data_IF_355819568733
#
_entry.id   IF_355819568733
#
_cell.length_a   1.000
_cell.length_b   1.000
_cell.length_c   1.000
_cell.angle_alpha   90.00
_cell.angle_beta   90.00
_cell.angle_gamma   90.00
#
_symmetry.space_group_name_H-M   'P 1'
#
loop_
_entity.id
_entity.type
_entity.pdbx_description
1 polymer ?
#
# COMPACT_ATOMS: atom_id res chain seq x y z
N UNK A 1 -17.05 -20.47 -9.63
CA UNK A 1 -15.65 -20.94 -8.45
C UNK A 1 -15.46 -19.50 -7.86
N UNK A 2 -16.20 -19.66 -6.11
CA UNK A 2 -16.21 -18.59 -5.30
C UNK A 2 -14.90 -19.41 -4.30
N UNK A 3 -14.00 -19.14 -4.13
CA UNK A 3 -13.29 -19.10 -3.04
C UNK A 3 -11.70 -18.97 -3.11
N UNK A 4 -11.13 -18.06 -2.36
CA UNK A 4 -10.04 -17.79 -1.98
C UNK A 4 -10.21 -16.29 -1.01
N UNK A 5 -11.31 -15.76 -1.34
CA UNK A 5 -11.33 -14.34 -0.48
C UNK A 5 -11.20 -14.32 1.08
N UNK A 6 -11.43 -15.33 1.60
CA UNK A 6 -11.27 -15.11 3.11
C UNK A 6 -9.84 -15.09 3.66
N UNK A 7 -8.45 -16.29 3.33
CA UNK A 7 -7.58 -16.14 3.61
C UNK A 7 -6.67 -14.60 3.71
N UNK A 8 -6.93 -14.11 2.52
CA UNK A 8 -6.59 -13.13 2.16
C UNK A 8 -7.07 -12.59 2.45
N UNK A 9 -8.20 -12.17 3.11
CA UNK A 9 -8.81 -10.69 3.82
C UNK A 9 -8.07 -10.96 5.58
N UNK A 10 -8.00 -12.62 5.56
CA UNK A 10 -7.77 -12.36 6.87
C UNK A 10 -5.89 -12.04 7.26
N UNK A 11 -5.20 -12.49 6.32
CA UNK A 11 -3.69 -11.59 6.18
C UNK A 11 -3.96 -10.46 6.17
N UNK A 12 -4.90 -9.63 5.59
CA UNK A 12 -4.77 -7.93 5.57
C UNK A 12 -4.76 -7.56 7.05
N UNK A 13 -6.21 -8.60 7.58
CA UNK A 13 -6.47 -7.76 8.21
C UNK A 13 -5.38 -7.71 9.67
N UNK A 14 -4.82 -9.23 9.88
CA UNK A 14 -3.25 -9.31 10.63
C UNK A 14 -2.42 -8.57 10.41
N UNK A 15 -2.46 -8.16 9.45
CA UNK A 15 -1.38 -7.32 8.67
C UNK A 15 -1.68 -5.95 9.42
N UNK A 16 -2.79 -5.89 9.34
CA UNK A 16 -3.50 -4.42 10.15
C UNK A 16 -3.27 -4.25 11.52
N UNK A 17 -3.20 -5.11 12.51
CA UNK A 17 -3.03 -5.44 13.49
C UNK A 17 -1.16 -5.32 14.23
N UNK A 18 -0.77 -6.28 12.83
CA UNK A 18 0.66 -6.04 13.67
C UNK A 18 1.28 -4.72 13.48
N UNK A 19 1.01 -4.22 12.72
CA UNK A 19 1.44 -2.66 12.59
C UNK A 19 0.74 -1.69 13.32
N UNK A 20 -0.55 -1.73 13.15
CA UNK A 20 -1.51 -0.25 13.75
C UNK A 20 -1.90 -0.89 15.41
N UNK A 21 -1.62 -1.87 15.64
CA UNK A 21 -2.16 -2.58 16.97
C UNK A 21 -1.57 -2.18 18.30
N UNK A 22 -0.27 -1.76 17.94
CA UNK A 22 0.17 -0.97 19.63
C UNK A 22 -0.03 0.83 19.14
N UNK A 23 -0.68 1.20 18.40
CA UNK A 23 -0.89 2.47 18.35
C UNK A 23 -2.36 2.82 18.68
N UNK A 24 -3.28 1.99 17.66
CA UNK A 24 -4.78 1.96 17.63
C UNK A 24 -5.21 0.92 18.54
N UNK A 25 -6.50 0.74 19.31
CA UNK A 25 -6.92 -0.18 19.90
C UNK A 25 -7.77 -0.65 18.41
N UNK A 26 -7.50 -2.50 18.81
CA UNK A 26 -8.03 -3.61 17.73
C UNK A 26 -9.49 -3.38 17.30
N UNK A 27 -10.38 -2.95 17.97
CA UNK A 27 -11.65 -2.40 18.34
C UNK A 27 -12.19 -1.22 16.89
N UNK A 28 -11.52 0.16 17.30
CA UNK A 28 -11.11 0.84 16.00
C UNK A 28 -10.67 0.34 14.75
N UNK A 29 -9.44 -0.21 14.63
CA UNK A 29 -8.77 -0.94 13.39
C UNK A 29 -10.15 -1.65 12.54
N UNK A 30 -10.69 -2.60 13.25
CA UNK A 30 -12.14 -3.43 13.09
C UNK A 30 -12.92 -2.59 12.51
N UNK A 31 -13.07 -1.47 13.36
CA UNK A 31 -14.39 -0.61 12.37
C UNK A 31 -14.24 0.04 11.41
N UNK A 32 -12.42 0.49 10.93
CA UNK A 32 -12.26 1.07 10.01
C UNK A 32 -12.43 0.22 8.73
N UNK A 33 -11.76 -0.92 9.51
CA UNK A 33 -11.54 -2.25 8.00
C UNK A 33 -13.37 -2.20 7.54
N UNK A 34 -14.14 -2.09 8.33
CA UNK A 34 -15.57 -2.86 7.98
C UNK A 34 -15.90 -1.47 7.05
N UNK A 35 -16.04 -0.50 8.27
CA UNK A 35 -16.39 1.16 7.17
C UNK A 35 -15.66 1.11 5.80
N UNK A 36 -14.28 0.66 5.73
CA UNK A 36 -14.02 0.62 3.79
C UNK A 36 -14.15 -0.11 3.45
N UNK A 37 -15.28 -1.39 3.70
CA UNK A 37 -15.43 -2.10 2.72
C UNK A 37 -14.39 -3.67 2.72
N UNK A 38 -13.61 -3.70 3.79
CA UNK A 38 -12.54 -4.45 3.73
C UNK A 38 -11.50 -4.24 2.49
N UNK A 39 -11.23 -2.87 2.02
CA UNK A 39 -9.93 -2.73 1.17
C UNK A 39 -9.11 -2.30 2.15
N UNK A 40 -8.17 -3.25 2.42
CA UNK A 40 -6.59 -2.60 2.66
C UNK A 40 -6.16 -2.15 1.99
N UNK A 41 -5.83 -1.11 1.13
CA UNK A 41 -5.10 -0.40 0.98
C UNK A 41 -5.46 0.80 1.37
N UNK A 42 -7.54 1.06 1.43
CA UNK A 42 -7.53 2.33 1.95
C UNK A 42 -7.97 2.38 3.50
N UNK A 43 -8.25 0.98 3.68
CA UNK A 43 -8.08 1.12 5.73
C UNK A 43 -6.69 1.48 5.82
N UNK A 44 -5.48 0.99 5.43
CA UNK A 44 -4.40 1.21 5.99
C UNK A 44 -4.00 2.35 5.71
N UNK A 45 -4.18 2.99 4.72
CA UNK A 45 -3.48 4.67 4.57
C UNK A 45 -4.93 5.45 5.74
N UNK A 46 -5.70 4.96 6.28
CA UNK A 46 -7.16 5.65 6.83
C UNK A 46 -6.50 5.65 8.23
N UNK A 47 -5.73 4.25 8.66
CA UNK A 47 -4.81 4.20 10.03
C UNK A 47 -3.99 4.95 10.00
N UNK A 48 -3.08 5.11 8.85
CA UNK A 48 -1.38 5.70 8.78
C UNK A 48 -1.79 7.05 8.97
N UNK A 49 -2.79 7.64 8.35
CA UNK A 49 -3.75 8.97 8.72
C UNK A 49 -3.41 9.33 10.33
N UNK A 50 -4.77 8.72 10.59
CA UNK A 50 -4.80 8.61 12.59
C UNK A 50 -3.37 8.16 13.03
N UNK A 51 -2.72 7.42 12.62
CA UNK A 51 -1.22 7.58 13.25
C UNK A 51 -0.57 9.10 13.07
N UNK A 52 -0.37 9.43 11.85
CA UNK A 52 0.61 11.25 11.50
C UNK A 52 0.08 11.81 12.17
N UNK A 53 -1.54 12.08 12.17
CA UNK A 53 -2.10 12.92 13.07
C UNK A 53 -2.22 13.37 14.56
N UNK A 54 -1.88 12.03 15.23
CA UNK A 54 -1.28 11.85 16.27
C UNK A 54 -0.39 12.18 16.84
N UNK A 55 1.05 11.65 15.77
CA UNK A 55 2.65 11.96 15.78
C UNK A 55 2.93 13.38 14.66
N UNK A 56 2.73 14.26 15.21
CA UNK A 56 3.00 15.68 14.13
C UNK A 56 4.27 15.78 13.57
N UNK A 57 5.35 14.85 13.94
CA UNK A 57 6.81 14.82 13.23
C UNK A 57 7.45 13.97 12.70
N UNK A 58 6.30 13.51 11.46
CA UNK A 58 7.45 12.74 10.84
C UNK A 58 6.89 12.62 9.13
N UNK A 59 7.38 13.71 8.55
CA UNK A 59 7.57 14.01 7.17
C UNK A 59 8.13 12.94 6.34
N UNK A 60 8.67 11.66 6.83
CA UNK A 60 9.48 10.80 5.76
C UNK A 60 8.18 10.27 5.05
N UNK A 61 7.41 9.77 5.16
CA UNK A 61 6.37 9.10 5.27
C UNK A 61 5.53 9.51 3.97
N UNK A 62 5.44 10.90 3.80
CA UNK A 62 4.93 11.10 2.16
C UNK A 62 5.40 10.80 1.15
N UNK A 63 6.69 10.84 1.22
CA UNK A 63 7.27 10.46 -0.18
C UNK A 63 7.10 9.11 -0.74
N UNK A 64 7.00 8.13 0.80
CA UNK A 64 6.87 7.17 -0.16
C UNK A 64 6.35 6.58 -0.56
N UNK A 65 4.77 7.11 -0.07
CA UNK A 65 3.42 7.64 -0.47
C UNK A 65 3.12 7.83 -1.76
N UNK A 66 3.96 8.72 -2.28
CA UNK A 66 3.99 9.96 -3.64
C UNK A 66 4.26 8.54 -4.55
N UNK A 67 5.63 8.29 -4.18
CA UNK A 67 5.85 6.83 -5.17
C UNK A 67 5.19 5.87 -5.77
N UNK A 68 4.49 5.24 -4.23
CA UNK A 68 3.62 3.99 -4.57
C UNK A 68 2.29 4.58 -5.40
N UNK A 69 1.53 5.17 -5.47
CA UNK A 69 0.65 6.56 -6.00
C UNK A 69 1.05 6.28 -7.73
N UNK A 70 2.35 7.19 -7.40
CA UNK A 70 2.80 7.08 -9.09
C UNK A 70 3.01 5.72 -9.81
N UNK A 71 3.71 5.16 -8.76
CA UNK A 71 4.21 3.55 -9.70
C UNK A 71 2.62 2.92 -10.12
N UNK A 72 1.45 2.62 -9.49
CA UNK A 72 -0.20 2.27 -9.17
C UNK A 72 -0.27 2.47 -10.82
N UNK A 73 -0.34 4.30 -10.61
CA UNK A 73 -0.99 5.07 -11.62
C UNK A 73 -0.32 4.67 -13.03
N UNK A 74 1.44 4.46 -13.17
CA UNK A 74 2.09 4.15 -14.40
C UNK A 74 1.19 2.07 -14.81
N UNK A 75 1.44 1.44 -14.03
CA UNK A 75 1.24 0.32 -14.16
C UNK A 75 -0.25 0.12 -14.82
N UNK A 76 -0.91 0.67 -13.86
CA UNK A 76 -2.39 0.68 -14.76
C UNK A 76 -2.60 1.52 -15.98
N UNK A 77 -1.83 2.74 -16.13
CA UNK A 77 -1.90 3.22 -17.72
C UNK A 77 -1.15 2.51 -18.51
N UNK A 78 -0.56 1.85 -18.41
CA UNK A 78 -0.06 0.84 -19.30
C UNK A 78 -0.84 -0.40 -19.45
N UNK A 79 -1.52 -0.90 -18.57
CA UNK A 79 -2.59 -1.74 -18.73
C UNK A 79 -3.39 -1.58 -19.55
N UNK A 80 -4.14 0.32 -19.65
CA UNK A 80 -5.40 0.44 -19.93
C UNK A 80 -5.03 0.95 -21.53
N UNK A 81 -3.62 1.55 -21.80
CA UNK A 81 -3.35 1.67 -22.83
C UNK A 81 -2.94 0.77 -24.33
N UNK A 82 -2.50 -0.31 -23.06
CA UNK A 82 -2.25 -1.55 -23.99
C UNK A 82 -2.95 -2.97 -23.72
N UNK A 83 -4.48 -3.07 -23.80
CA UNK A 83 -4.70 -3.76 -23.21
C UNK A 83 -4.55 -5.63 -23.87
N UNK A 84 -4.59 -5.68 -24.82
CA UNK A 84 -4.15 -6.50 -25.58
C UNK A 84 -2.47 -7.61 -25.74
N UNK A 85 -1.39 -6.43 -25.09
CA UNK A 85 -0.42 -6.65 -25.02
C UNK A 85 0.17 -7.21 -23.54
N UNK A 86 0.21 -8.69 -23.56
CA UNK A 86 0.36 -9.74 -22.77
C UNK A 86 1.38 -8.88 -21.49
N UNK A 87 2.60 -8.59 -21.83
CA UNK A 87 3.66 -8.35 -21.34
C UNK A 87 3.49 -6.60 -20.54
N UNK A 88 2.09 -5.86 -20.79
CA UNK A 88 2.09 -4.89 -19.69
C UNK A 88 1.32 -5.11 -18.48
N UNK A 89 0.57 -6.59 -18.82
CA UNK A 89 -0.33 -7.07 -17.39
C UNK A 89 1.03 -7.83 -16.70
N UNK A 90 2.05 -8.20 -17.19
CA UNK A 90 3.08 -9.19 -16.05
C UNK A 90 3.96 -7.76 -15.99
N UNK A 91 3.81 -7.92 -14.00
CA UNK A 91 5.37 -6.99 -13.58
C UNK A 91 6.23 -7.74 -13.26
N UNK A 92 7.30 -7.69 -13.87
CA UNK A 92 8.79 -7.74 -13.25
C UNK A 92 9.06 -7.70 -11.77
N UNK A 93 9.35 -8.28 -11.12
CA UNK A 93 9.85 -8.02 -10.02
C UNK A 93 10.91 -7.08 -10.03
N UNK A 94 11.89 -7.52 -10.57
CA UNK A 94 13.17 -7.04 -10.28
C UNK A 94 13.58 -5.41 -10.86
N UNK A 95 12.54 -5.72 -11.98
CA UNK A 95 12.92 -4.07 -12.78
C UNK A 95 11.63 -3.17 -12.09
N UNK A 96 10.87 -3.68 -11.30
CA UNK A 96 9.71 -2.90 -10.44
C UNK A 96 10.78 -2.30 -9.25
N UNK A 97 11.25 -3.15 -8.60
CA UNK A 97 12.64 -3.20 -7.77
C UNK A 97 14.07 -1.96 -7.51
N UNK A 98 14.21 -1.92 -8.72
CA UNK A 98 15.50 -0.91 -9.67
C UNK A 98 15.10 0.65 -10.05
N UNK A 99 13.57 -0.01 -10.47
CA UNK A 99 12.91 1.48 -10.52
C UNK A 99 12.36 2.17 -9.34
N UNK A 100 12.00 0.95 -8.51
CA UNK A 100 11.58 1.63 -6.65
C UNK A 100 13.02 2.48 -6.48
N UNK A 101 13.69 1.81 -6.23
CA UNK A 101 15.53 1.96 -5.47
C UNK A 101 15.89 3.08 -6.18
N UNK A 102 15.93 3.44 -7.39
CA UNK A 102 16.36 4.33 -8.23
C UNK A 102 15.19 5.54 -7.73
N UNK A 103 14.19 5.92 -7.85
CA UNK A 103 12.98 6.56 -7.76
C UNK A 103 13.16 7.27 -6.37
N UNK A 104 13.36 6.28 -4.87
CA UNK A 104 13.26 6.61 -3.56
C UNK A 104 14.89 7.48 -3.10
N UNK A 105 15.93 6.97 -4.24
CA UNK A 105 17.46 7.72 -4.15
C UNK A 105 17.17 9.09 -4.74
N UNK A 106 16.63 9.32 -6.11
CA UNK A 106 16.05 10.51 -6.80
C UNK A 106 15.23 11.62 -5.81
N UNK A 107 14.52 10.91 -4.66
CA UNK A 107 13.69 11.88 -4.03
C UNK A 107 14.48 11.87 -2.11
N UNK A 108 15.76 11.44 -2.24
CA UNK A 108 16.23 11.42 -0.93
C UNK A 108 15.38 10.57 0.22
N UNK A 109 14.35 9.88 -0.16
CA UNK A 109 13.82 8.79 0.93
C UNK A 109 15.07 7.99 0.52
N UNK A 110 15.72 7.80 2.07
CA UNK A 110 16.48 6.38 2.43
C UNK A 110 15.66 5.06 2.69
N UNK A 111 15.84 4.64 1.82
CA UNK A 111 14.94 3.20 1.71
C UNK A 111 16.17 1.73 2.27
N UNK A 112 15.95 2.29 3.43
CA UNK A 112 16.75 1.23 4.42
C UNK A 112 16.11 0.18 4.99
N UNK A 113 16.57 -1.04 4.34
CA UNK A 113 16.24 -2.59 4.32
C UNK A 113 16.13 -2.82 5.59
#
# INVERSE_FOLDING_TARGET
MFCNTTNLQQHHLLTLFKYFGSKIEKTTILQIWNNYNQIFVDTYYKLQEICATSNLNEPQEENELKIHREMCLHILWNILKYPKHIKYRKIHKQALYNYLSKKCHTLGADFNQ
#
